data_IF_371305546547
#
_entry.id   IF_371305546547
#
_cell.length_a   1.000
_cell.length_b   1.000
_cell.length_c   1.000
_cell.angle_alpha   90.00
_cell.angle_beta   90.00
_cell.angle_gamma   90.00
#
_symmetry.space_group_name_H-M   'P 1'
#
loop_
_entity.id
_entity.type
_entity.pdbx_description
1 polymer ?
#
# COMPACT_ATOMS: atom_id res chain seq x y z
N UNK A 1 -75.83 -3.25 1.43
CA UNK A 1 -74.20 -2.11 1.21
C UNK A 1 -73.24 -1.99 2.70
N UNK A 2 -73.78 -2.53 4.01
CA UNK A 2 -73.79 -2.59 5.26
C UNK A 2 -72.41 -3.44 5.59
N UNK A 3 -72.19 -4.58 4.63
CA UNK A 3 -71.05 -5.81 4.99
C UNK A 3 -69.87 -5.56 4.58
N UNK A 4 -69.86 -4.43 3.53
CA UNK A 4 -68.14 -3.79 3.02
C UNK A 4 -67.77 -2.62 3.67
N UNK A 5 -68.91 -1.80 4.46
CA UNK A 5 -68.29 -0.95 5.62
C UNK A 5 -67.72 -1.23 6.96
N UNK A 6 -68.30 -2.14 7.29
CA UNK A 6 -67.65 -3.06 8.10
C UNK A 6 -66.19 -3.94 7.89
N UNK A 7 -66.73 -4.39 6.88
CA UNK A 7 -65.32 -4.67 6.08
C UNK A 7 -64.26 -4.18 5.96
N UNK A 8 -64.30 -2.90 5.60
CA UNK A 8 -63.46 -1.73 5.17
C UNK A 8 -62.77 -0.75 6.86
N UNK A 9 -64.20 -0.83 7.91
CA UNK A 9 -63.55 -0.18 8.92
C UNK A 9 -62.69 -1.70 10.08
N UNK A 10 -63.17 -2.45 9.68
CA UNK A 10 -61.93 -3.63 10.13
C UNK A 10 -60.59 -3.58 9.76
N UNK A 11 -60.24 -3.82 8.41
CA UNK A 11 -59.56 -3.92 7.77
C UNK A 11 -58.78 -2.45 7.85
N UNK A 12 -59.11 -1.51 8.20
CA UNK A 12 -57.96 0.43 8.70
C UNK A 12 -58.18 -0.29 9.92
N UNK A 13 -58.89 -0.38 11.34
CA UNK A 13 -58.58 -0.78 12.41
C UNK A 13 -57.03 -1.31 12.22
N UNK A 14 -57.20 -2.48 11.41
CA UNK A 14 -55.73 -3.47 11.74
C UNK A 14 -54.58 -2.49 11.35
N UNK A 15 -54.65 -1.68 10.27
CA UNK A 15 -53.49 -1.17 9.58
C UNK A 15 -53.03 0.22 10.70
N UNK A 16 -54.10 0.83 11.29
CA UNK A 16 -54.03 1.29 12.75
C UNK A 16 -52.65 0.74 13.63
N UNK A 17 -53.44 -0.41 13.92
CA UNK A 17 -52.89 -1.14 14.79
C UNK A 17 -51.40 -1.43 14.83
N UNK A 18 -51.66 -2.23 13.41
CA UNK A 18 -49.99 -2.85 12.83
C UNK A 18 -48.94 -1.06 13.54
N UNK A 19 -49.11 0.02 12.85
CA UNK A 19 -48.65 0.63 12.45
C UNK A 19 -48.03 1.44 14.07
N UNK A 20 -49.12 1.44 14.82
CA UNK A 20 -48.95 1.41 15.82
C UNK A 20 -48.25 1.02 16.85
N UNK A 21 -48.11 -0.69 16.80
CA UNK A 21 -47.32 -1.38 17.20
C UNK A 21 -45.55 -1.13 16.63
N UNK A 22 -45.27 -0.95 15.32
CA UNK A 22 -44.60 -0.66 14.84
C UNK A 22 -43.86 0.59 15.52
N UNK A 23 -44.34 1.09 15.70
CA UNK A 23 -44.16 2.82 15.77
C UNK A 23 -43.48 2.90 17.33
N UNK A 24 -44.14 1.97 18.26
CA UNK A 24 -43.81 2.10 19.73
C UNK A 24 -42.76 1.23 19.56
N UNK A 25 -42.77 0.13 18.95
CA UNK A 25 -41.26 -1.08 18.64
C UNK A 25 -40.16 -0.01 18.44
N UNK A 26 -40.09 0.57 17.40
CA UNK A 26 -39.08 1.79 17.31
C UNK A 26 -38.65 2.78 18.30
N UNK A 27 -39.93 3.33 19.11
CA UNK A 27 -39.74 4.37 20.17
C UNK A 27 -38.72 3.38 21.45
N UNK A 28 -38.77 2.31 21.51
CA UNK A 28 -38.77 1.65 22.62
C UNK A 28 -37.33 1.32 22.38
N UNK A 29 -36.87 0.92 21.00
CA UNK A 29 -35.41 0.66 20.47
C UNK A 29 -34.80 1.40 20.32
N UNK A 30 -35.03 3.20 20.48
CA UNK A 30 -34.59 4.04 20.13
C UNK A 30 -34.15 4.75 21.45
N UNK A 31 -34.92 4.78 22.27
CA UNK A 31 -34.83 4.83 23.49
C UNK A 31 -34.56 3.96 25.00
N UNK A 32 -33.96 2.85 24.69
CA UNK A 32 -33.68 1.96 25.26
C UNK A 32 -31.81 2.95 25.19
N UNK A 33 -31.50 2.46 26.64
CA UNK A 33 -30.41 2.84 27.19
C UNK A 33 -29.27 2.07 26.25
N UNK A 34 -28.20 2.76 25.60
CA UNK A 34 -27.23 2.53 24.94
C UNK A 34 -26.11 2.06 25.35
N UNK A 35 -26.20 0.66 25.50
CA UNK A 35 -25.12 0.19 26.14
C UNK A 35 -23.99 0.70 25.79
N UNK A 36 -23.10 1.51 27.40
CA UNK A 36 -21.90 1.86 27.76
C UNK A 36 -20.82 0.86 26.00
N UNK A 37 -20.44 1.57 24.82
CA UNK A 37 -19.38 1.23 24.15
C UNK A 37 -18.26 0.84 24.90
N UNK A 38 -17.96 0.04 25.47
CA UNK A 38 -16.81 -0.38 26.06
C UNK A 38 -15.42 0.28 24.71
N UNK A 39 -15.00 1.47 25.01
CA UNK A 39 -13.83 2.11 24.49
C UNK A 39 -12.43 0.67 24.73
N UNK A 40 -12.75 -0.32 24.36
CA UNK A 40 -11.54 -0.66 23.76
C UNK A 40 -10.38 -0.15 23.44
N UNK A 41 -9.05 0.68 24.40
CA UNK A 41 -8.36 0.90 24.26
C UNK A 41 -7.43 0.33 23.15
N UNK A 42 -7.30 0.87 21.71
CA UNK A 42 -6.84 0.38 20.34
C UNK A 42 -4.90 0.73 20.95
N UNK A 43 -4.54 -0.39 21.28
CA UNK A 43 -3.20 -0.71 21.28
C UNK A 43 -2.48 0.00 20.09
N UNK A 44 -1.88 1.42 19.82
CA UNK A 44 -0.99 1.74 18.77
C UNK A 44 -0.37 0.74 18.97
N UNK A 45 -0.16 0.41 17.89
CA UNK A 45 1.63 -0.27 17.47
C UNK A 45 2.71 0.61 17.03
N UNK A 46 3.56 0.23 17.50
CA UNK A 46 5.17 1.04 17.63
C UNK A 46 5.16 1.41 16.26
N UNK A 47 5.17 0.25 15.39
CA UNK A 47 5.13 0.83 13.66
C UNK A 47 3.94 1.96 13.23
N UNK A 48 2.91 1.93 13.83
CA UNK A 48 2.20 3.53 13.71
C UNK A 48 2.63 4.83 14.29
N UNK A 49 3.37 4.47 15.13
CA UNK A 49 4.05 5.44 15.73
C UNK A 49 5.73 5.92 15.19
N UNK A 50 6.28 5.52 14.07
CA UNK A 50 7.24 5.76 13.06
C UNK A 50 6.92 7.13 12.24
N UNK A 51 7.68 7.82 12.19
CA UNK A 51 7.49 9.37 11.36
C UNK A 51 7.63 9.27 10.37
N UNK A 52 7.61 8.90 9.37
CA UNK A 52 7.76 8.65 7.82
C UNK A 52 7.62 10.29 7.10
N UNK A 53 9.22 10.31 6.88
CA UNK A 53 9.07 12.18 6.71
C UNK A 53 8.62 11.97 5.06
N UNK A 54 7.88 13.01 4.76
CA UNK A 54 7.65 13.32 3.37
C UNK A 54 7.89 14.61 3.11
N UNK A 55 8.27 14.77 1.38
CA UNK A 55 8.69 16.41 1.13
C UNK A 55 8.05 17.18 -0.03
N UNK A 56 6.55 16.00 -0.79
CA UNK A 56 5.68 16.73 -1.17
C UNK A 56 5.90 17.11 -2.48
N UNK A 57 6.96 16.52 -3.38
CA UNK A 57 7.35 17.45 -4.38
C UNK A 57 6.35 17.63 -5.37
N UNK A 58 6.57 18.54 -5.99
CA UNK A 58 5.13 19.88 -6.34
C UNK A 58 6.12 19.86 -8.08
N UNK A 59 7.22 20.40 -8.02
CA UNK A 59 7.48 20.40 -9.69
C UNK A 59 8.81 19.50 -9.38
N UNK A 60 9.43 19.49 -11.21
CA UNK A 60 10.55 18.34 -11.49
C UNK A 60 11.68 19.09 -10.47
N UNK A 61 12.00 20.39 -10.63
CA UNK A 61 13.04 21.18 -9.57
C UNK A 61 12.89 20.46 -8.04
N UNK A 62 11.98 20.28 -7.49
CA UNK A 62 11.76 19.48 -5.84
C UNK A 62 12.27 18.26 -6.56
N UNK A 63 11.84 17.33 -7.26
CA UNK A 63 12.29 16.34 -7.42
C UNK A 63 14.10 16.18 -7.50
N UNK A 64 14.57 17.23 -8.63
CA UNK A 64 16.12 16.99 -8.82
C UNK A 64 17.01 17.54 -7.68
N UNK A 65 16.08 18.15 -6.54
CA UNK A 65 16.65 18.50 -5.16
C UNK A 65 17.09 17.19 -4.20
N UNK A 66 16.52 16.26 -5.04
CA UNK A 66 16.88 14.90 -4.39
C UNK A 66 18.53 13.97 -4.60
N UNK A 67 19.13 15.18 -5.55
CA UNK A 67 20.53 14.89 -6.34
C UNK A 67 21.57 14.45 -5.16
N UNK A 68 22.18 13.49 -5.09
CA UNK A 68 23.54 12.81 -4.20
C UNK A 68 22.76 12.31 -2.44
N UNK A 69 21.06 12.22 -2.80
CA UNK A 69 20.58 12.07 -1.73
C UNK A 69 20.11 10.25 -1.64
N UNK A 70 20.30 9.47 -0.53
CA UNK A 70 19.99 8.03 -0.67
C UNK A 70 18.57 8.52 -0.48
N UNK A 71 17.81 6.94 -1.26
CA UNK A 71 16.25 7.07 -0.57
C UNK A 71 16.36 5.51 -0.39
N UNK A 72 15.43 4.78 0.19
CA UNK A 72 15.20 3.87 0.12
C UNK A 72 13.72 3.10 -0.05
N UNK A 73 13.76 1.63 -1.10
CA UNK A 73 12.19 1.96 -1.62
C UNK A 73 11.17 1.24 -0.19
N UNK A 74 10.83 2.00 -0.05
CA UNK A 74 9.45 1.55 0.34
C UNK A 74 8.29 0.67 -0.26
N UNK A 75 7.94 1.01 -1.18
CA UNK A 75 6.89 0.40 -1.91
C UNK A 75 7.65 -0.82 -2.73
N UNK A 76 7.96 -2.16 -2.23
CA UNK A 76 8.90 -2.88 -2.59
C UNK A 76 7.78 -3.39 -3.77
N UNK A 77 8.49 -4.22 -4.48
CA UNK A 77 7.92 -5.36 -5.94
C UNK A 77 6.87 -4.52 -6.66
N UNK A 78 6.72 -2.97 -6.90
CA UNK A 78 5.73 -2.73 -7.08
C UNK A 78 6.74 -1.88 -8.46
N UNK A 79 7.75 -0.96 -8.66
CA UNK A 79 8.40 -0.26 -9.61
C UNK A 79 9.14 -1.08 -10.39
N UNK A 80 9.23 -1.26 -11.59
CA UNK A 80 10.05 -1.46 -12.95
C UNK A 80 10.95 -0.26 -12.59
N UNK A 81 12.89 -0.85 -13.04
CA UNK A 81 13.47 0.12 -13.16
C UNK A 81 13.97 -0.66 -14.81
N UNK A 82 14.68 0.94 -15.33
CA UNK A 82 14.97 0.62 -16.89
C UNK A 82 16.57 0.93 -16.88
N UNK A 83 17.02 0.43 -18.23
CA UNK A 83 18.41 1.33 -18.60
C UNK A 83 18.59 2.90 -18.56
N UNK A 84 19.34 3.50 -18.05
CA UNK A 84 19.29 4.93 -18.41
C UNK A 84 20.48 5.38 -19.00
N UNK A 85 20.44 5.66 -20.13
CA UNK A 85 21.67 6.03 -20.97
C UNK A 85 21.75 7.72 -21.67
N UNK A 86 22.03 9.10 -22.05
CA UNK A 86 21.80 9.90 -22.62
C UNK A 86 20.57 10.10 -22.15
N UNK A 87 20.37 10.93 -20.91
CA UNK A 87 19.43 11.24 -20.49
C UNK A 87 17.70 10.68 -20.90
N UNK A 88 17.67 9.14 -21.20
CA UNK A 88 16.75 8.73 -21.55
C UNK A 88 16.02 7.12 -20.96
N UNK A 89 15.42 6.89 -20.35
CA UNK A 89 15.25 5.49 -20.37
C UNK A 89 14.56 4.68 -20.98
N UNK A 90 15.25 3.34 -21.07
CA UNK A 90 15.42 2.12 -22.21
C UNK A 90 13.64 1.66 -21.97
N UNK A 91 12.32 2.17 -21.76
CA UNK A 91 11.23 1.38 -21.97
C UNK A 91 10.77 0.10 -22.72
N UNK A 92 11.98 0.01 -23.53
CA UNK A 92 11.86 -1.57 -24.34
C UNK A 92 12.12 -2.97 -23.64
N UNK A 93 12.96 -2.75 -22.47
CA UNK A 93 13.17 -3.98 -21.30
C UNK A 93 13.62 -3.35 -20.07
N UNK A 94 12.56 -3.94 -18.63
CA UNK A 94 12.84 -3.60 -17.69
C UNK A 94 14.24 -4.54 -17.21
N UNK A 95 15.18 -3.65 -16.29
CA UNK A 95 16.16 -4.23 -15.90
C UNK A 95 15.84 -4.88 -14.23
N UNK A 96 14.91 -4.21 -14.22
CA UNK A 96 14.20 -5.22 -12.75
C UNK A 96 13.03 -4.17 -12.14
N UNK A 97 12.68 -4.96 -10.62
CA UNK A 97 11.90 -4.63 -10.03
C UNK A 97 12.46 -4.38 -8.35
N UNK A 98 12.07 -2.76 -8.16
CA UNK A 98 12.57 -2.63 -7.02
C UNK A 98 12.37 -3.20 -5.63
N UNK A 99 13.05 -3.64 -5.13
CA UNK A 99 12.66 -4.15 -3.78
C UNK A 99 12.97 -3.51 -2.36
N UNK A 100 12.09 -4.01 -1.51
CA UNK A 100 11.77 -3.03 -0.53
C UNK A 100 12.99 -2.98 0.45
N UNK A 101 13.97 -1.89 1.19
CA UNK A 101 14.53 -1.65 2.02
C UNK A 101 15.67 -1.73 0.97
N UNK A 102 15.86 -1.78 -0.37
CA UNK A 102 17.09 -1.30 -0.64
C UNK A 102 17.55 -0.03 -1.26
N UNK A 103 18.33 0.21 -1.04
CA UNK A 103 19.16 1.97 -1.26
C UNK A 103 19.33 1.72 -2.33
N UNK A 104 18.83 3.11 -3.03
CA UNK A 104 19.61 3.84 -3.95
C UNK A 104 20.31 5.17 -4.04
N UNK A 105 20.82 5.75 -4.43
CA UNK A 105 21.73 7.18 -4.72
C UNK A 105 21.03 7.76 -6.31
N UNK A 106 20.49 9.21 -5.99
CA UNK A 106 19.75 9.87 -6.50
C UNK A 106 20.97 10.05 -7.12
N UNK A 107 21.01 10.51 -9.17
CA UNK A 107 22.01 11.06 -9.81
C UNK A 107 21.24 12.12 -10.03
N UNK A 108 19.96 12.13 -10.73
CA UNK A 108 19.25 13.20 -11.53
C UNK A 108 17.60 12.64 -11.59
N UNK A 109 16.76 14.01 -12.17
CA UNK A 109 15.35 13.68 -12.42
C UNK A 109 14.74 14.41 -13.72
N UNK A 110 14.42 13.60 -14.27
CA UNK A 110 13.79 14.03 -16.15
C UNK A 110 12.86 13.73 -16.30
N UNK A 111 12.38 14.54 -17.22
CA UNK A 111 10.92 14.24 -17.37
C UNK A 111 11.23 13.55 -19.60
N UNK A 112 9.86 12.47 -19.88
CA UNK A 112 10.31 11.80 -20.80
C UNK A 112 9.24 10.92 -20.69
N UNK A 113 8.54 11.04 -22.41
CA UNK A 113 7.16 10.75 -23.12
C UNK A 113 7.38 9.14 -22.96
N UNK A 114 6.43 8.52 -22.04
CA UNK A 114 6.06 7.46 -21.81
C UNK A 114 5.07 6.56 -22.91
N UNK A 115 5.81 5.34 -23.05
CA UNK A 115 4.95 4.78 -24.13
C UNK A 115 3.78 3.94 -22.97
N UNK A 116 2.28 3.92 -23.93
CA UNK A 116 1.54 2.96 -22.89
C UNK A 116 1.57 1.96 -22.09
N UNK A 117 2.57 1.01 -23.37
CA UNK A 117 2.76 -0.32 -21.86
C UNK A 117 3.69 -0.01 -20.79
N UNK A 118 4.32 1.32 -20.72
CA UNK A 118 4.75 1.35 -19.28
C UNK A 118 4.17 2.31 -18.47
N UNK A 119 2.51 2.85 -18.55
CA UNK A 119 1.50 3.82 -17.71
C UNK A 119 0.99 2.78 -17.16
N UNK A 120 1.69 1.44 -16.24
CA UNK A 120 0.60 0.57 -15.79
C UNK A 120 0.41 1.29 -13.92
N UNK A 121 2.02 1.25 -13.58
CA UNK A 121 1.51 1.94 -12.20
C UNK A 121 1.78 3.30 -12.04
N UNK A 122 2.44 3.62 -12.78
CA UNK A 122 2.18 5.46 -12.96
C UNK A 122 1.38 5.62 -14.45
N UNK A 123 0.93 6.46 -13.89
CA UNK A 123 -0.36 6.85 -14.75
C UNK A 123 0.89 7.79 -16.70
N UNK A 124 0.78 7.50 -17.69
CA UNK A 124 1.63 8.57 -18.51
C UNK A 124 1.58 9.64 -18.46
N UNK A 125 0.71 10.33 -18.28
CA UNK A 125 0.15 11.45 -18.57
C UNK A 125 0.73 12.38 -20.24
N UNK A 126 1.27 13.70 -19.92
CA UNK A 126 1.92 13.92 -20.98
C UNK A 126 3.45 13.08 -21.29
N UNK A 127 4.16 13.63 -20.13
CA UNK A 127 5.27 12.99 -19.52
C UNK A 127 5.49 12.47 -18.46
N UNK A 128 6.01 10.81 -17.99
CA UNK A 128 6.74 10.68 -17.25
C UNK A 128 7.72 11.76 -16.53
N UNK A 129 7.56 11.54 -14.84
CA UNK A 129 8.99 12.21 -14.06
C UNK A 129 9.61 10.96 -13.76
N UNK A 130 10.87 11.08 -13.93
CA UNK A 130 11.63 10.05 -13.48
C UNK A 130 13.18 10.21 -12.57
N UNK A 131 13.28 9.13 -11.90
CA UNK A 131 14.43 9.53 -11.14
C UNK A 131 15.33 8.75 -12.07
N UNK A 132 17.03 9.10 -11.70
CA UNK A 132 18.19 8.69 -11.77
C UNK A 132 18.60 8.33 -11.06
N UNK A 133 19.06 6.81 -10.81
CA UNK A 133 19.73 6.54 -9.26
C UNK A 133 20.34 5.22 -10.01
N UNK A 134 21.14 4.86 -9.09
CA UNK A 134 22.59 3.89 -8.70
C UNK A 134 22.03 2.73 -7.70
N UNK A 135 22.23 1.51 -7.54
CA UNK A 135 22.32 0.76 -6.61
C UNK A 135 23.79 0.58 -6.20
N UNK A 136 23.44 0.57 -5.18
CA UNK A 136 25.43 1.38 -4.44
C UNK A 136 25.44 -0.49 -3.38
N UNK A 137 24.40 -1.53 -3.50
CA UNK A 137 24.45 -2.87 -2.83
C UNK A 137 24.46 -3.72 -4.45
N UNK A 138 24.61 -3.14 -5.44
CA UNK A 138 24.23 -4.25 -6.61
C UNK A 138 25.52 -4.69 -7.46
N UNK A 139 25.79 -5.59 -7.75
CA UNK A 139 27.05 -6.10 -8.97
C UNK A 139 27.45 -4.80 -9.81
N UNK A 140 26.66 -3.80 -9.61
CA UNK A 140 27.10 -3.00 -10.73
C UNK A 140 26.91 -1.77 -10.21
N UNK A 141 27.47 -1.06 -9.07
CA UNK A 141 27.09 -0.07 -8.28
C UNK A 141 27.38 1.68 -8.92
N UNK A 142 27.91 1.62 -9.82
CA UNK A 142 28.08 2.54 -10.80
C UNK A 142 27.21 2.76 -12.16
N UNK A 143 26.62 1.69 -12.44
CA UNK A 143 25.19 2.08 -13.70
C UNK A 143 24.30 2.14 -13.02
N UNK A 144 24.19 3.50 -13.99
CA UNK A 144 22.17 4.41 -13.58
C UNK A 144 21.50 3.70 -14.47
N UNK A 145 20.31 4.06 -13.63
CA UNK A 145 19.10 3.55 -13.74
C UNK A 145 17.77 4.69 -14.37
N UNK A 146 16.79 4.36 -14.30
CA UNK A 146 15.73 5.27 -14.49
C UNK A 146 14.46 4.58 -13.66
N UNK A 147 13.65 5.44 -12.68
CA UNK A 147 12.36 4.81 -12.38
C UNK A 147 11.58 6.09 -12.68
N UNK A 148 10.16 5.67 -12.88
CA UNK A 148 9.28 6.44 -13.24
C UNK A 148 8.53 6.85 -11.75
N UNK A 149 8.26 8.05 -11.13
CA UNK A 149 8.18 8.39 -9.91
C UNK A 149 7.23 9.71 -9.94
N UNK A 150 6.43 10.01 -11.06
CA UNK A 150 5.46 10.74 -11.34
C UNK A 150 4.61 11.21 -12.66
N UNK A 151 3.95 11.95 -12.99
CA UNK A 151 3.85 12.15 -14.11
C UNK A 151 3.66 14.24 -14.46
N UNK A 152 3.75 14.35 -15.49
CA UNK A 152 3.07 15.77 -16.03
C UNK A 152 1.90 15.36 -16.94
N UNK A 153 0.77 16.74 -16.37
CA UNK A 153 0.03 16.77 -17.48
C UNK A 153 -0.77 17.75 -17.44
N UNK A 154 -0.33 18.64 -18.91
CA UNK A 154 -0.57 20.00 -19.07
C UNK A 154 0.99 20.90 -18.21
N UNK A 155 0.47 21.66 -17.17
CA UNK A 155 0.96 22.35 -16.53
C UNK A 155 1.36 21.77 -14.44
N UNK A 156 0.53 20.31 -14.56
CA UNK A 156 0.80 20.15 -13.67
C UNK A 156 1.54 18.84 -13.10
N UNK A 157 2.16 18.85 -12.19
CA UNK A 157 3.07 17.52 -11.60
C UNK A 157 2.10 16.59 -10.73
N UNK A 158 1.88 15.12 -10.64
CA UNK A 158 1.60 14.06 -9.58
C UNK A 158 2.80 13.17 -9.45
N UNK A 159 3.31 13.71 -8.60
CA UNK A 159 4.53 12.55 -7.57
C UNK A 159 3.93 11.79 -7.04
N UNK A 160 4.81 10.56 -6.71
CA UNK A 160 4.56 9.50 -6.24
C UNK A 160 6.46 9.04 -5.04
N UNK A 161 6.77 10.09 -4.98
CA UNK A 161 7.87 9.52 -4.73
C UNK A 161 8.13 9.61 -2.88
N UNK A 162 6.99 10.26 -2.25
CA UNK A 162 6.82 10.06 -0.92
C UNK A 162 6.14 8.58 -0.39
N UNK A 163 5.68 8.16 -1.15
CA UNK A 163 5.25 6.74 -1.70
C UNK A 163 5.60 5.53 -1.86
N UNK A 164 6.43 5.78 -2.46
CA UNK A 164 7.85 4.94 -3.09
C UNK A 164 9.03 4.99 -2.47
N UNK A 165 9.25 5.90 -1.95
CA UNK A 165 10.39 5.63 -1.18
C UNK A 165 10.40 6.46 0.58
N UNK A 166 11.61 5.89 1.35
CA UNK A 166 11.54 6.41 2.57
C UNK A 166 12.77 7.51 2.26
N UNK A 167 12.64 8.54 3.06
CA UNK A 167 14.55 9.47 2.73
C UNK A 167 15.31 9.02 3.71
N UNK A 168 14.96 8.13 4.86
CA UNK A 168 15.58 8.00 6.03
C UNK A 168 15.67 6.56 5.91
N UNK A 169 16.87 5.83 6.43
CA UNK A 169 17.14 3.98 6.33
C UNK A 169 16.24 3.88 7.17
N UNK A 170 15.50 2.61 6.68
CA UNK A 170 14.29 1.77 7.60
C UNK A 170 14.77 1.33 8.49
N UNK A 171 15.99 0.81 8.99
CA UNK A 171 16.77 0.05 9.85
C UNK A 171 16.97 0.82 11.16
N UNK A 172 16.83 2.31 10.66
CA UNK A 172 16.83 3.24 12.17
C UNK A 172 16.07 3.65 12.09
N UNK A 173 14.48 3.89 11.20
CA UNK A 173 13.33 4.00 11.39
C UNK A 173 12.45 2.58 12.35
N UNK A 174 12.57 1.56 11.96
CA UNK A 174 12.17 0.31 12.66
C UNK A 174 13.31 -0.14 13.37
N UNK A 175 13.87 0.43 13.95
CA UNK A 175 15.16 -0.26 14.94
C UNK A 175 15.32 -1.02 15.81
N UNK A 176 13.66 -0.79 16.82
CA UNK A 176 12.83 -1.78 17.19
C UNK A 176 12.70 -3.48 16.66
N UNK A 177 12.73 -3.47 15.85
CA UNK A 177 12.33 -4.83 14.68
C UNK A 177 13.78 -5.69 15.17
N UNK A 178 14.59 -5.52 15.54
CA UNK A 178 15.62 -6.39 15.95
C UNK A 178 16.47 -7.36 14.46
N UNK A 179 17.46 -7.79 14.70
CA UNK A 179 18.55 -8.20 13.92
C UNK A 179 18.25 -9.13 12.95
N UNK A 180 17.36 -10.04 13.30
CA UNK A 180 17.04 -11.38 13.18
C UNK A 180 15.67 -11.08 11.66
N UNK A 181 14.84 -9.75 12.30
CA UNK A 181 13.58 -9.87 11.17
C UNK A 181 14.55 -8.97 10.32
N UNK A 182 15.07 -7.96 10.30
CA UNK A 182 15.90 -7.19 9.56
C UNK A 182 17.08 -7.93 8.63
N UNK A 183 17.64 -8.92 9.30
CA UNK A 183 18.41 -9.98 8.42
C UNK A 183 17.49 -10.53 7.36
N UNK A 184 16.31 -11.00 7.71
CA UNK A 184 15.14 -12.03 7.07
C UNK A 184 14.38 -10.69 5.82
N UNK A 185 14.66 -9.65 6.00
CA UNK A 185 13.82 -8.87 5.11
C UNK A 185 15.21 -8.55 4.20
N UNK A 186 15.80 -7.98 4.29
CA UNK A 186 17.35 -8.10 4.05
C UNK A 186 17.75 -9.57 2.89
N UNK A 187 17.46 -10.43 3.43
CA UNK A 187 17.42 -12.07 2.63
C UNK A 187 16.61 -11.90 1.70
N UNK A 188 14.91 -10.82 1.31
CA UNK A 188 14.19 -11.29 1.03
C UNK A 188 13.26 -12.51 1.41
N UNK A 189 13.29 -12.85 3.17
CA UNK A 189 12.84 -14.12 2.72
C UNK A 189 11.74 -13.66 4.41
N UNK A 190 10.88 -14.95 4.58
CA UNK A 190 9.78 -14.82 5.74
C UNK A 190 9.80 -15.46 7.18
N UNK A 191 10.27 -14.85 8.00
CA UNK A 191 10.51 -16.49 9.16
C UNK A 191 9.07 -15.85 9.93
N UNK A 192 9.38 -17.25 11.15
CA UNK A 192 8.01 -16.93 11.76
C UNK A 192 7.91 -16.32 12.69
N UNK A 193 6.60 -15.69 13.52
CA UNK A 193 7.00 -14.53 13.89
C UNK A 193 6.91 -13.41 13.25
N UNK A 194 7.23 -12.77 12.56
CA UNK A 194 7.08 -11.96 11.76
C UNK A 194 5.67 -10.84 11.65
N UNK A 195 5.57 -9.86 11.48
CA UNK A 195 4.45 -8.82 11.18
C UNK A 195 4.21 -8.77 9.43
N UNK A 196 2.63 -8.67 9.82
CA UNK A 196 2.59 -8.38 8.19
C UNK A 196 2.82 -7.18 7.67
N UNK A 197 3.54 -6.14 8.05
CA UNK A 197 4.39 -5.30 7.72
C UNK A 197 5.73 -5.45 7.11
N UNK A 198 6.33 -6.41 8.24
CA UNK A 198 7.68 -7.04 8.12
C UNK A 198 7.31 -7.88 6.92
N UNK A 199 6.61 -8.00 6.69
CA UNK A 199 6.70 -9.36 5.52
C UNK A 199 6.21 -8.58 4.39
N UNK A 200 5.45 -7.54 4.24
CA UNK A 200 5.37 -6.97 3.36
C UNK A 200 6.94 -6.13 2.85
N UNK A 201 7.76 -5.53 3.71
CA UNK A 201 8.79 -5.25 3.52
C UNK A 201 9.77 -6.07 2.85
N UNK A 202 9.67 -7.57 3.32
CA UNK A 202 10.62 -8.47 3.01
C UNK A 202 10.26 -8.97 1.01
N UNK A 203 8.96 -9.32 1.35
CA UNK A 203 8.47 -9.76 -0.11
C UNK A 203 7.57 -8.63 -0.84
N UNK A 204 7.75 -7.42 -0.89
CA UNK A 204 7.18 -6.74 -1.42
C UNK A 204 5.54 -6.21 -1.00
N UNK A 205 4.85 -5.51 -1.54
CA UNK A 205 3.16 -4.83 -1.61
C UNK A 205 2.15 -5.76 -1.95
N UNK A 206 2.84 -6.04 -3.54
CA UNK A 206 1.71 -6.94 -4.53
C UNK A 206 1.21 -8.29 -3.79
N UNK A 207 -0.02 -7.95 -3.09
CA UNK A 207 -0.43 -8.99 -2.43
C UNK A 207 -2.11 -9.51 -2.92
N UNK A 208 -2.68 -10.14 -2.62
CA UNK A 208 -3.73 -10.88 -2.87
C UNK A 208 -4.35 -11.34 -1.12
N UNK A 209 -5.03 -10.86 -0.49
CA UNK A 209 -5.80 -10.93 0.45
C UNK A 209 -7.08 -11.81 0.45
N UNK A 210 -7.40 -12.69 1.78
CA UNK A 210 -8.53 -13.74 1.72
C UNK A 210 -9.50 -13.00 2.72
N UNK A 211 -8.82 -12.06 3.24
CA UNK A 211 -9.56 -11.29 4.13
C UNK A 211 -9.64 -9.38 4.50
N UNK A 212 -10.52 -8.94 4.88
CA UNK A 212 -10.11 -7.75 5.67
C UNK A 212 -9.94 -7.38 7.05
N UNK A 213 -9.63 -8.46 7.74
CA UNK A 213 -9.11 -8.58 9.00
C UNK A 213 -7.67 -9.09 8.71
N UNK A 214 -6.56 -7.13 8.58
CA UNK A 214 -5.41 -7.06 9.09
C UNK A 214 -4.52 -8.38 9.90
N UNK A 215 -3.46 -8.90 9.96
CA UNK A 215 -2.97 -9.33 10.94
C UNK A 215 -3.46 -10.77 11.40
N UNK A 216 -4.85 -11.32 10.78
CA UNK A 216 -5.08 -12.22 11.39
C UNK A 216 -6.28 -13.08 9.68
N UNK A 217 -5.14 -13.08 9.39
CA UNK A 217 -5.47 -13.40 7.24
C UNK A 217 -4.50 -14.37 6.77
N UNK A 218 -4.62 -15.10 5.78
CA UNK A 218 -3.86 -15.06 4.61
C UNK A 218 -3.52 -14.54 3.62
N UNK A 219 -2.52 -14.01 3.15
CA UNK A 219 -2.01 -13.09 2.27
C UNK A 219 -1.02 -13.81 1.29
N UNK A 220 -1.16 -13.58 0.00
CA UNK A 220 -0.52 -14.57 -1.27
C UNK A 220 0.30 -13.41 -1.85
N UNK A 221 1.64 -13.20 -1.37
CA UNK A 221 2.58 -11.97 -1.69
C UNK A 221 3.10 -12.37 -3.67
N UNK A 222 3.03 -11.26 -4.47
CA UNK A 222 3.73 -12.06 -5.76
C UNK A 222 5.09 -12.52 -5.57
N UNK A 223 5.66 -12.02 -4.65
CA UNK A 223 7.03 -12.11 -4.33
C UNK A 223 7.92 -12.30 -5.72
N UNK A 224 8.25 -10.99 -6.55
CA UNK A 224 8.84 -11.34 -8.22
C UNK A 224 8.51 -12.65 -8.55
N UNK A 225 7.44 -13.41 -8.89
CA UNK A 225 6.47 -13.87 -10.12
C UNK A 225 7.21 -15.88 -9.16
N UNK A 226 7.43 -15.22 -7.81
CA UNK A 226 7.52 -16.63 -6.81
C UNK A 226 6.35 -16.69 -6.10
N UNK A 227 5.06 -16.65 -6.30
CA UNK A 227 3.89 -16.56 -5.13
C UNK A 227 4.20 -16.99 -3.65
N UNK A 228 4.22 -16.36 -2.60
CA UNK A 228 4.12 -16.88 -0.90
C UNK A 228 2.76 -16.63 -0.10
N UNK A 229 2.10 -17.95 0.06
CA UNK A 229 0.95 -17.60 1.45
C UNK A 229 1.75 -17.72 2.13
N UNK A 230 1.29 -16.57 3.34
CA UNK A 230 1.71 -16.33 4.65
C UNK A 230 0.61 -16.36 5.39
N UNK A 231 0.07 -16.89 6.51
CA UNK A 231 -0.93 -17.10 7.60
C UNK A 231 -0.05 -16.44 8.78
N UNK A 232 -1.12 -15.30 8.95
CA UNK A 232 -0.86 -14.23 10.32
C UNK A 232 -2.16 -14.59 11.45
N UNK A 233 -1.42 -14.59 12.82
CA UNK A 233 -2.34 -14.77 13.58
C UNK A 233 -2.17 -13.84 14.37
N UNK A 234 -2.84 -12.57 14.83
CA UNK A 234 -2.49 -11.95 16.13
C UNK A 234 -1.31 -10.94 15.41
N UNK A 235 -1.34 -10.76 14.10
CA UNK A 235 -0.57 -9.83 13.33
C UNK A 235 1.18 -10.69 13.22
N UNK A 236 0.95 -11.92 13.43
CA UNK A 236 2.58 -12.83 13.56
C UNK A 236 2.50 -13.97 12.36
N UNK A 237 3.12 -14.27 11.43
CA UNK A 237 3.50 -15.13 10.98
C UNK A 237 3.39 -16.48 11.75
N UNK A 238 2.68 -17.23 11.34
CA UNK A 238 2.04 -18.57 11.87
C UNK A 238 2.85 -19.64 10.69
N UNK A 239 2.92 -19.47 9.23
CA UNK A 239 2.63 -20.58 8.58
C UNK A 239 2.96 -19.91 7.26
N UNK A 240 3.94 -20.23 6.23
CA UNK A 240 4.68 -20.05 4.82
C UNK A 240 4.30 -21.15 3.84
N UNK A 241 3.95 -20.73 3.22
CA UNK A 241 4.03 -22.45 2.12
C UNK A 241 4.16 -21.27 0.14
N UNK A 242 5.18 -21.91 -0.55
CA UNK A 242 4.62 -21.86 -1.96
C UNK A 242 3.62 -21.56 -2.16
N UNK A 243 3.12 -21.08 -3.17
CA UNK A 243 1.68 -20.47 -3.95
C UNK A 243 1.98 -20.99 -5.50
N UNK A 244 0.82 -21.80 -5.77
CA UNK A 244 0.95 -21.28 -7.36
C UNK A 244 0.09 -19.88 -7.91
N UNK A 245 -0.51 -19.55 -6.58
CA UNK A 245 -1.16 -18.27 -7.61
C UNK A 245 -0.25 -16.70 -7.26
N UNK A 246 -0.87 -16.36 -8.86
CA UNK A 246 -0.98 -14.66 -9.36
C UNK A 246 -1.36 -14.67 -10.52
#
# INVERSE_FOLDING_TARGET
MENGKKAAIGATLLVVLVAGVRSWMVYRERNAPEAPVVKQEAKIDDDDLVYLKKKLQSSLEDAKDLKGSTLWVSAGGQMDYYAYAGHHADYSKSKGILLAAVPLVVKDAFEQVAPKKAAFRIPAGDRHVLLVFTLPKSDSPTTEYAVPVGYKEGKFYTFYIDEIFFYDDPHELYKYWGPDVWKAIDEHRVINGMSEREVQLALGQVSKSTSNDYGNRMVVYSNLGKPMAVTFVKNKVTAVRADQGY
#
